data_IF_118681666745
#
_entry.id   IF_118681666745
#
_cell.length_a   1.000
_cell.length_b   1.000
_cell.length_c   1.000
_cell.angle_alpha   90.00
_cell.angle_beta   90.00
_cell.angle_gamma   90.00
#
_symmetry.space_group_name_H-M   'P 1'
#
loop_
_entity.id
_entity.type
_entity.pdbx_description
1 polymer ?
#
# COMPACT_ATOMS: atom_id res chain seq x y z
N UNK A 1 16.20 -13.75 -1.83
CA UNK A 1 14.60 -13.76 -2.39
C UNK A 1 14.51 -12.58 -2.34
N UNK A 2 14.68 -11.72 -3.10
CA UNK A 2 14.71 -10.16 -2.86
C UNK A 2 14.00 -9.20 -4.66
N UNK A 3 12.69 -9.57 -4.79
CA UNK A 3 12.18 -9.18 -5.71
C UNK A 3 11.36 -8.18 -5.88
N UNK A 4 12.39 -7.15 -5.68
CA UNK A 4 12.62 -5.61 -6.28
C UNK A 4 12.54 -5.27 -7.42
N UNK A 5 11.89 -5.78 -8.50
CA UNK A 5 12.40 -5.01 -10.28
C UNK A 5 10.96 -4.27 -10.38
N UNK A 6 11.24 -2.55 -10.06
CA UNK A 6 10.23 -2.01 -10.50
C UNK A 6 10.33 -1.58 -11.63
N UNK A 7 10.51 -2.46 -13.00
CA UNK A 7 10.87 -2.18 -14.32
C UNK A 7 10.17 -3.06 -15.33
N UNK A 8 10.05 -4.40 -15.08
CA UNK A 8 9.50 -5.52 -15.79
C UNK A 8 7.55 -5.62 -16.12
N UNK A 9 7.11 -4.91 -16.71
CA UNK A 9 6.05 -6.09 -16.98
C UNK A 9 4.52 -5.85 -16.46
N UNK A 10 3.86 -5.42 -16.53
CA UNK A 10 2.61 -5.57 -16.88
C UNK A 10 1.69 -6.34 -15.93
N UNK A 11 2.30 -6.36 -14.35
CA UNK A 11 2.06 -6.08 -12.52
C UNK A 11 1.98 -4.97 -11.91
N UNK A 12 1.36 -4.15 -11.71
CA UNK A 12 1.41 -3.05 -11.12
C UNK A 12 1.88 -3.89 -9.58
N UNK A 13 3.05 -3.22 -8.83
CA UNK A 13 3.29 -3.64 -7.71
C UNK A 13 2.33 -4.35 -6.45
N UNK A 14 2.40 -5.03 -5.45
CA UNK A 14 1.05 -5.39 -4.81
C UNK A 14 1.19 -4.11 -3.71
N UNK A 15 0.35 -3.85 -3.08
CA UNK A 15 0.20 -2.82 -1.58
C UNK A 15 1.00 -3.94 -0.65
N UNK A 16 2.15 -3.46 -0.41
CA UNK A 16 2.84 -4.01 0.81
C UNK A 16 1.24 -3.64 2.24
N UNK A 17 0.71 -3.13 2.71
CA UNK A 17 0.45 -2.95 3.61
C UNK A 17 -0.85 -3.90 3.84
N UNK A 18 -1.53 -4.39 2.55
CA UNK A 18 -2.67 -5.15 2.37
C UNK A 18 -2.01 -6.48 1.70
N UNK A 19 -0.65 -6.99 1.37
CA UNK A 19 -0.25 -7.64 0.36
C UNK A 19 -1.09 -8.07 -0.81
N UNK A 20 -1.52 -7.21 -1.29
CA UNK A 20 -2.35 -7.42 -2.96
C UNK A 20 -3.95 -7.28 -2.55
N UNK A 21 -4.31 -7.38 -1.18
CA UNK A 21 -5.91 -8.17 -0.80
C UNK A 21 -6.43 -6.81 -1.37
N UNK A 22 -6.29 -5.57 -1.33
CA UNK A 22 -6.68 -4.53 -1.05
C UNK A 22 -7.79 -4.13 0.26
N UNK A 23 -7.70 -4.97 1.07
CA UNK A 23 -8.44 -4.73 2.60
C UNK A 23 -7.49 -5.35 3.58
N UNK A 24 -7.40 -4.14 4.71
CA UNK A 24 -7.11 -4.87 5.69
C UNK A 24 -8.20 -5.35 6.98
N UNK A 25 -7.78 -5.94 8.05
CA UNK A 25 -8.37 -6.09 9.47
C UNK A 25 -9.28 -4.91 9.60
N UNK A 26 -10.34 -4.66 9.79
CA UNK A 26 -10.80 -3.27 10.64
C UNK A 26 -10.03 -3.10 11.88
N UNK A 27 -9.98 -1.73 12.06
CA UNK A 27 -8.87 -0.79 13.42
C UNK A 27 -9.97 -1.11 14.74
N UNK A 28 -11.09 -0.58 14.28
CA UNK A 28 -12.34 -1.16 15.58
C UNK A 28 -11.89 -2.28 16.47
N UNK A 29 -12.01 -3.19 15.58
CA UNK A 29 -11.60 -4.92 16.83
C UNK A 29 -10.49 -5.18 17.42
N UNK A 30 -9.87 -3.88 17.32
CA UNK A 30 -8.79 -3.59 18.27
C UNK A 30 -9.24 -2.59 19.25
N UNK A 31 -9.87 -2.31 19.45
CA UNK A 31 -10.49 -1.01 20.52
C UNK A 31 -11.51 -0.96 21.12
N UNK A 32 -12.63 -1.92 20.36
CA UNK A 32 -13.50 -2.57 20.69
C UNK A 32 -13.70 -3.56 21.46
N UNK A 33 -14.31 -3.65 22.29
CA UNK A 33 -14.61 -5.21 23.29
C UNK A 33 -15.11 -6.60 22.54
N UNK A 34 -14.65 -6.39 21.32
CA UNK A 34 -15.51 -7.44 20.26
C UNK A 34 -16.09 -7.18 19.38
N UNK A 35 -17.01 -5.84 19.35
CA UNK A 35 -17.78 -5.67 18.74
C UNK A 35 -17.31 -5.12 17.44
N UNK A 36 -17.82 -6.26 16.34
CA UNK A 36 -17.45 -5.77 15.00
C UNK A 36 -18.18 -4.87 14.67
N UNK A 37 -20.04 -4.74 15.47
CA UNK A 37 -20.42 -2.96 14.81
C UNK A 37 -20.02 -1.32 14.23
N UNK A 38 -18.74 -1.44 14.64
CA UNK A 38 -18.45 0.09 14.16
C UNK A 38 -18.53 0.44 13.07
N UNK A 39 -18.74 2.15 13.08
CA UNK A 39 -19.65 2.54 12.11
C UNK A 39 -18.18 2.48 10.67
N UNK A 40 -17.26 2.11 11.15
CA UNK A 40 -15.93 2.56 10.21
C UNK A 40 -15.80 1.65 9.00
N UNK A 41 -16.22 0.14 9.48
CA UNK A 41 -16.84 -1.63 8.74
C UNK A 41 -17.53 -1.62 8.63
N UNK A 42 -18.63 -0.97 9.39
CA UNK A 42 -20.34 -1.02 9.21
C UNK A 42 -20.33 -2.65 9.19
N UNK A 43 -20.03 -3.13 10.56
CA UNK A 43 -20.15 -4.72 10.85
C UNK A 43 -19.17 -5.97 10.33
N UNK A 44 -18.84 -5.41 8.92
CA UNK A 44 -17.99 -6.62 8.21
C UNK A 44 -16.28 -6.65 8.66
N UNK A 45 -16.24 -6.31 9.48
CA UNK A 45 -14.77 -6.55 10.21
C UNK A 45 -13.58 -6.45 9.11
N UNK A 46 -14.13 -5.75 8.48
CA UNK A 46 -12.86 -5.41 6.87
C UNK A 46 -12.75 -4.14 6.56
N UNK A 47 -11.73 -3.35 6.41
CA UNK A 47 -11.91 -2.03 5.67
C UNK A 47 -10.98 -1.84 4.61
N UNK A 48 -10.79 -1.01 3.44
CA UNK A 48 -10.52 -0.98 2.76
C UNK A 48 -8.87 -0.47 3.28
N UNK A 49 -7.87 -1.28 2.06
CA UNK A 49 -6.67 -0.09 2.72
C UNK A 49 -6.43 0.65 2.78
N UNK A 50 -5.74 2.05 3.29
CA UNK A 50 -5.75 3.14 3.24
C UNK A 50 -4.71 3.51 2.25
N UNK A 51 -3.82 2.66 2.77
CA UNK A 51 -2.31 2.25 1.63
C UNK A 51 -2.17 2.71 -0.38
N UNK A 52 -3.47 1.42 -0.36
CA UNK A 52 -3.66 1.73 -1.43
C UNK A 52 -5.28 2.11 -2.34
N UNK A 53 -5.91 2.69 -0.66
CA UNK A 53 -7.36 3.80 -1.33
C UNK A 53 -8.35 1.95 -1.60
N UNK A 54 -7.94 0.58 -1.24
CA UNK A 54 -8.75 -0.60 -2.15
C UNK A 54 -8.26 -1.06 -2.91
N UNK A 55 -7.32 -0.43 -3.36
CA UNK A 55 -7.14 -1.39 -4.65
C UNK A 55 -6.29 -2.60 -4.89
N UNK A 56 -5.46 -2.73 -4.20
CA UNK A 56 -4.64 -3.88 -4.05
C UNK A 56 -2.95 -3.83 -4.28
N UNK A 57 -3.02 -2.29 -5.65
CA UNK A 57 -1.37 -2.80 -5.81
C UNK A 57 -1.16 -1.21 -5.75
N UNK A 58 0.03 -1.08 -5.36
CA UNK A 58 1.00 -0.05 -5.14
C UNK A 58 0.74 0.71 -6.69
N UNK A 59 0.18 2.02 -6.65
CA UNK A 59 0.43 2.91 -7.46
C UNK A 59 2.36 3.26 -8.03
N UNK A 60 2.90 2.85 -8.63
CA UNK A 60 4.44 3.48 -8.65
C UNK A 60 4.11 5.04 -9.05
N UNK A 61 4.85 6.09 -8.33
CA UNK A 61 4.89 7.58 -8.62
C UNK A 61 5.67 7.75 -9.19
N UNK A 62 5.58 8.08 -10.70
CA UNK A 62 6.82 8.41 -11.45
C UNK A 62 7.35 9.76 -11.07
N UNK A 63 8.40 9.32 -9.66
CA UNK A 63 9.53 10.53 -9.62
C UNK A 63 10.48 10.71 -10.90
N UNK A 64 10.39 12.02 -11.30
CA UNK A 64 11.38 12.02 -12.00
C UNK A 64 13.02 12.74 -11.38
N UNK A 65 13.91 11.71 -11.12
CA UNK A 65 15.08 12.45 -10.38
C UNK A 65 16.15 12.99 -11.37
N UNK A 66 16.56 14.25 -11.24
CA UNK A 66 17.23 14.89 -12.35
C UNK A 66 18.24 14.96 -10.85
N UNK A 67 19.47 14.21 -11.51
CA UNK A 67 20.79 14.01 -10.95
C UNK A 67 21.52 14.57 -11.86
N UNK A 68 21.77 16.01 -11.25
CA UNK A 68 23.19 16.71 -11.63
C UNK A 68 24.30 15.86 -11.23
N UNK A 69 24.66 15.51 -12.16
CA UNK A 69 26.84 15.04 -11.78
C UNK A 69 27.44 16.47 -11.50
N UNK A 70 27.79 16.69 -10.65
CA UNK A 70 28.91 17.31 -9.76
C UNK A 70 30.34 17.11 -10.77
N UNK A 71 30.52 17.79 -11.61
CA UNK A 71 32.16 17.48 -12.47
C UNK A 71 32.92 18.24 -11.06
N UNK A 72 33.78 17.24 -10.14
CA UNK A 72 34.01 17.82 -9.73
C UNK A 72 35.64 17.32 -10.47
N UNK A 73 36.62 18.66 -10.78
CA UNK A 73 37.80 18.46 -11.10
C UNK A 73 39.02 18.06 -10.55
N UNK A 74 39.58 16.86 -10.30
CA UNK A 74 40.89 16.42 -9.84
C UNK A 74 42.24 17.84 -9.72
#
# INVERSE_FOLDING_TARGET
MDQNNPMAGGSFPRCPSCNGTGRVSCFCSRWSDGDVGCRTCSGSGRMACNSCGGTGTGRPLPAQITVRRSNTPS
#
